data_IF_613475306514
#
_entry.id   IF_613475306514
#
_cell.length_a   1.000
_cell.length_b   1.000
_cell.length_c   1.000
_cell.angle_alpha   90.00
_cell.angle_beta   90.00
_cell.angle_gamma   90.00
#
_symmetry.space_group_name_H-M   'P 1'
#
loop_
_entity.id
_entity.type
_entity.pdbx_description
1 polymer ?
#
# COMPACT_ATOMS: atom_id res chain seq x y z
N UNK A 1 -2.76 -21.60 5.09
CA UNK A 1 -2.27 -20.70 5.58
C UNK A 1 -2.30 -20.65 6.59
N UNK A 2 -0.43 -20.44 6.95
CA UNK A 2 -0.02 -19.92 7.91
C UNK A 2 0.23 -18.64 8.09
N UNK A 3 0.66 -18.47 9.61
CA UNK A 3 1.06 -16.88 9.70
C UNK A 3 2.03 -16.62 9.52
N UNK A 4 2.76 -17.16 9.60
CA UNK A 4 4.78 -16.65 8.78
C UNK A 4 4.60 -16.39 7.32
N UNK A 5 3.53 -17.62 6.88
CA UNK A 5 3.12 -17.47 5.61
C UNK A 5 2.42 -15.87 4.79
N UNK A 6 1.40 -16.00 5.70
CA UNK A 6 1.08 -14.76 5.54
C UNK A 6 1.70 -12.98 5.34
N UNK A 7 2.17 -13.20 6.95
CA UNK A 7 3.10 -12.14 7.15
C UNK A 7 4.52 -11.80 5.78
N UNK A 8 4.83 -12.96 5.16
CA UNK A 8 6.09 -13.18 4.30
C UNK A 8 5.21 -12.23 2.82
N UNK A 9 3.92 -12.83 2.80
CA UNK A 9 3.12 -11.60 1.79
C UNK A 9 3.28 -10.23 1.87
N UNK A 10 2.80 -9.77 2.64
CA UNK A 10 2.93 -8.52 3.20
C UNK A 10 3.81 -8.11 2.89
N UNK A 11 5.59 -8.52 3.47
CA UNK A 11 6.93 -7.77 3.77
C UNK A 11 7.11 -7.81 1.88
N UNK A 12 6.65 -9.19 1.02
CA UNK A 12 6.63 -8.86 -0.65
C UNK A 12 6.32 -7.94 -1.57
N UNK A 13 4.84 -7.37 -1.00
CA UNK A 13 4.02 -6.95 -1.35
C UNK A 13 5.15 -5.00 -1.10
N UNK A 14 5.40 -4.82 -0.12
CA UNK A 14 5.79 -3.56 0.66
C UNK A 14 7.25 -3.27 -0.11
N UNK A 15 8.18 -4.92 -0.43
CA UNK A 15 9.09 -5.24 -1.18
C UNK A 15 8.99 -4.52 -2.60
N UNK A 16 7.78 -4.92 -3.13
CA UNK A 16 7.54 -4.57 -4.47
C UNK A 16 7.31 -3.18 -4.84
N UNK A 17 6.53 -2.57 -3.79
CA UNK A 17 6.52 -1.29 -4.20
C UNK A 17 7.73 -0.11 -3.48
N UNK A 18 8.41 -0.72 -2.92
CA UNK A 18 9.84 0.24 -2.53
C UNK A 18 10.66 0.03 -3.36
N UNK A 19 10.87 -0.76 -4.51
CA UNK A 19 11.24 -1.52 -5.78
C UNK A 19 10.52 -0.15 -6.79
N UNK A 20 9.57 -0.77 -7.08
CA UNK A 20 9.08 0.80 -7.74
C UNK A 20 9.34 1.58 -7.47
N UNK A 21 9.36 2.49 -6.35
CA UNK A 21 9.56 3.90 -6.00
C UNK A 21 10.92 4.03 -6.21
N UNK A 22 11.50 3.23 -6.32
CA UNK A 22 13.60 3.24 -6.49
C UNK A 22 13.93 2.58 -7.98
N UNK A 23 13.24 1.82 -8.67
CA UNK A 23 13.80 1.38 -10.06
C UNK A 23 14.76 2.85 -10.70
N UNK A 24 13.28 3.55 -10.88
CA UNK A 24 13.98 4.96 -11.97
C UNK A 24 15.00 5.82 -11.49
N UNK A 25 15.09 6.33 -10.08
CA UNK A 25 16.29 6.75 -9.62
C UNK A 25 17.80 6.17 -9.67
N UNK A 26 17.79 4.34 -9.22
CA UNK A 26 18.64 3.84 -9.20
C UNK A 26 19.10 3.44 -10.60
N UNK A 27 18.63 3.26 -11.64
CA UNK A 27 19.10 3.21 -13.18
C UNK A 27 18.65 4.40 -13.77
N UNK A 28 18.40 5.75 -13.73
CA UNK A 28 18.45 6.94 -14.58
C UNK A 28 17.87 6.55 -15.62
N UNK A 29 16.52 5.98 -15.19
CA UNK A 29 15.31 5.51 -16.41
C UNK A 29 14.88 6.47 -17.05
N UNK A 30 14.58 7.75 -15.69
CA UNK A 30 14.04 8.98 -15.97
C UNK A 30 14.68 10.34 -15.71
N UNK A 31 15.52 10.92 -17.01
CA UNK A 31 16.08 12.34 -16.30
C UNK A 31 15.31 13.28 -15.50
N UNK A 32 16.13 13.59 -14.61
CA UNK A 32 15.58 14.89 -13.89
C UNK A 32 15.22 15.95 -15.01
N UNK A 33 14.05 16.64 -14.59
CA UNK A 33 13.54 17.04 -13.91
C UNK A 33 11.83 16.02 -14.04
N UNK A 34 12.02 15.46 -14.89
CA UNK A 34 10.45 13.98 -14.84
C UNK A 34 10.22 13.37 -14.00
N UNK A 35 11.05 12.69 -13.10
CA UNK A 35 10.87 11.91 -11.92
C UNK A 35 10.08 12.33 -10.86
N UNK A 36 8.53 11.72 -10.34
CA UNK A 36 8.09 11.94 -9.61
C UNK A 36 7.45 13.39 -9.44
N UNK A 37 7.19 14.04 -9.70
CA UNK A 37 6.20 15.46 -9.47
C UNK A 37 5.23 15.53 -8.93
N UNK A 38 5.34 15.43 -7.29
CA UNK A 38 4.25 16.21 -6.71
C UNK A 38 3.40 17.21 -7.21
N UNK A 39 2.32 17.25 -8.06
CA UNK A 39 1.75 18.06 -8.69
C UNK A 39 0.96 18.91 -7.72
N UNK A 40 1.76 20.32 -8.32
CA UNK A 40 1.97 21.57 -6.82
C UNK A 40 1.55 21.24 -5.26
N UNK A 41 2.34 22.27 -4.98
CA UNK A 41 2.69 22.67 -3.67
C UNK A 41 0.47 21.96 -3.10
N UNK A 42 0.67 20.98 -2.36
CA UNK A 42 -0.35 20.47 -1.50
C UNK A 42 -1.42 21.58 -0.50
N UNK A 43 -2.07 21.95 -0.55
CA UNK A 43 -2.91 22.70 0.49
C UNK A 43 -2.64 21.93 1.92
N UNK A 44 -2.50 23.15 2.83
CA UNK A 44 -2.55 22.56 4.34
C UNK A 44 -3.66 21.21 4.80
N UNK A 45 -5.19 21.33 4.55
CA UNK A 45 -5.89 20.11 4.28
C UNK A 45 -5.52 19.09 4.21
N UNK A 46 -4.83 19.05 2.73
CA UNK A 46 -4.73 17.70 1.81
C UNK A 46 -3.41 17.29 2.75
N UNK A 47 -2.03 18.33 2.68
CA UNK A 47 -0.97 17.67 3.90
C UNK A 47 -1.84 16.77 4.92
N UNK A 48 -2.47 16.97 5.92
CA UNK A 48 -2.88 16.72 6.92
C UNK A 48 -3.78 15.27 6.60
N UNK A 49 -4.19 15.45 5.84
CA UNK A 49 -5.29 14.11 5.22
C UNK A 49 -3.98 12.92 4.92
N UNK A 50 -3.14 13.59 3.93
CA UNK A 50 -2.06 13.04 3.67
C UNK A 50 -1.38 12.42 4.39
N UNK A 51 -0.96 12.88 5.74
CA UNK A 51 -0.60 12.52 7.13
C UNK A 51 -1.22 11.29 7.64
N UNK A 52 -2.13 11.23 7.52
CA UNK A 52 -3.72 10.45 8.12
C UNK A 52 -3.61 8.97 7.46
N UNK A 53 -3.45 9.34 6.08
CA UNK A 53 -3.44 8.07 4.99
C UNK A 53 -1.93 7.88 5.11
N UNK A 54 -0.86 7.83 5.15
CA UNK A 54 0.61 7.61 5.97
C UNK A 54 0.08 7.43 7.25
N UNK A 55 0.08 7.45 8.09
CA UNK A 55 -0.28 6.64 9.49
C UNK A 55 -0.82 5.61 9.37
N UNK A 56 -2.55 5.71 8.93
CA UNK A 56 -3.51 4.50 9.13
C UNK A 56 -2.79 3.35 8.13
N UNK A 57 -2.12 3.85 6.72
CA UNK A 57 -1.25 2.73 5.92
C UNK A 57 -0.14 2.36 7.00
N UNK A 58 0.71 2.56 7.76
CA UNK A 58 1.90 2.17 9.02
C UNK A 58 1.45 1.57 10.06
N UNK A 59 0.29 1.84 10.57
CA UNK A 59 -0.56 1.42 11.62
C UNK A 59 -1.22 -0.02 10.92
N UNK A 60 -2.13 0.16 9.96
CA UNK A 60 -2.89 -1.04 9.52
C UNK A 60 -1.57 -2.31 8.65
N UNK A 61 -0.75 -1.80 8.12
CA UNK A 61 0.68 -3.02 8.12
C UNK A 61 1.04 -3.49 9.44
N UNK A 62 1.30 -2.54 10.50
CA UNK A 62 1.57 -3.30 12.24
C UNK A 62 0.56 -4.40 12.36
N UNK A 63 -0.80 -3.85 12.17
CA UNK A 63 -1.81 -4.77 12.83
C UNK A 63 -1.72 -5.96 12.17
N UNK A 64 -1.65 -5.89 10.50
CA UNK A 64 -1.28 -6.89 9.13
C UNK A 64 -0.26 -7.90 10.09
N UNK A 65 0.80 -7.71 10.81
CA UNK A 65 1.91 -8.34 10.69
C UNK A 65 1.51 -8.56 12.46
N UNK A 66 0.77 -8.14 13.35
CA UNK A 66 0.91 -8.55 14.36
C UNK A 66 -0.81 -9.26 14.93
N UNK A 67 -1.54 -9.57 13.73
CA UNK A 67 -2.99 -10.12 13.30
C UNK A 67 -4.14 -9.38 14.09
N UNK A 68 -4.08 -7.86 14.31
CA UNK A 68 -4.88 -7.27 14.84
C UNK A 68 -6.14 -7.41 14.08
N UNK A 69 -7.60 -7.34 14.81
CA UNK A 69 -8.94 -7.50 14.09
C UNK A 69 -9.20 -6.60 13.26
N UNK A 70 -8.90 -5.23 14.00
CA UNK A 70 -9.09 -3.65 13.31
C UNK A 70 -7.96 -3.64 11.89
N UNK A 71 -7.30 -4.21 11.64
CA UNK A 71 -6.45 -4.21 10.76
C UNK A 71 -6.60 -4.10 9.03
N UNK A 72 -7.06 -5.55 9.01
CA UNK A 72 -7.76 -5.59 7.59
C UNK A 72 -8.72 -4.54 7.09
N UNK A 73 -9.74 -3.99 8.15
CA UNK A 73 -10.79 -2.90 7.53
C UNK A 73 -10.23 -1.54 7.58
N UNK A 74 -8.92 -1.06 8.56
CA UNK A 74 -8.13 -0.17 8.61
C UNK A 74 -7.48 0.19 7.28
N UNK A 75 -6.85 -0.86 6.73
CA UNK A 75 -5.85 -0.93 5.77
C UNK A 75 -6.87 -0.90 4.17
N UNK A 76 -8.13 -0.99 4.11
CA UNK A 76 -9.22 -0.78 2.84
C UNK A 76 -9.32 0.41 3.27
N UNK A 77 -9.96 1.00 4.42
CA UNK A 77 -10.20 2.69 4.77
C UNK A 77 -8.95 3.60 3.96
N UNK A 78 -7.88 3.22 4.64
CA UNK A 78 -6.90 4.16 3.93
C UNK A 78 -6.17 3.79 2.54
N UNK A 79 -6.50 2.55 2.33
CA UNK A 79 -6.29 2.64 0.86
C UNK A 79 -7.05 3.03 0.00
N UNK A 80 -8.65 2.95 -0.19
CA UNK A 80 -9.67 3.63 -0.49
C UNK A 80 -9.59 5.35 -0.52
N UNK A 81 -9.33 6.21 0.68
CA UNK A 81 -8.83 7.49 0.93
C UNK A 81 -7.13 7.71 0.11
N UNK A 82 -6.52 6.89 0.17
CA UNK A 82 -5.46 6.92 -0.47
C UNK A 82 -5.61 7.35 -2.52
N UNK A 83 -6.76 6.31 -2.57
CA UNK A 83 -7.50 6.24 -4.34
C UNK A 83 -7.89 7.94 -4.18
N UNK A 84 -8.66 7.97 -3.83
CA UNK A 84 -9.23 9.17 -3.36
C UNK A 84 -8.13 10.39 -3.63
N UNK A 85 -7.39 10.50 -3.00
CA UNK A 85 -6.35 11.67 -2.64
C UNK A 85 -6.07 11.56 -4.04
N UNK A 86 -5.14 10.45 -4.59
CA UNK A 86 -4.07 10.41 -5.83
C UNK A 86 -5.43 11.07 -6.98
N UNK A 87 -6.83 10.29 -7.05
CA UNK A 87 -7.42 11.08 -8.39
C UNK A 87 -8.17 12.21 -8.14
N UNK A 88 -8.78 12.86 -6.38
CA UNK A 88 -8.70 14.17 -6.73
C UNK A 88 -7.80 15.35 -6.83
N UNK A 89 -6.29 14.97 -6.65
CA UNK A 89 -5.21 16.10 -6.47
C UNK A 89 -4.50 15.70 -8.16
N UNK A 90 -5.12 14.90 -8.87
CA UNK A 90 -4.40 14.72 -10.42
C UNK A 90 -3.15 14.43 -10.06
N UNK A 91 -2.22 13.23 -9.36
CA UNK A 91 -1.75 12.83 -9.09
C UNK A 91 -0.43 11.86 -10.01
N UNK A 92 0.08 12.64 -10.76
CA UNK A 92 0.17 11.65 -11.89
C UNK A 92 1.53 11.86 -11.94
N UNK A 93 1.89 10.63 -11.37
CA UNK A 93 3.46 10.38 -11.65
C UNK A 93 3.75 9.92 -12.97
N UNK A 94 5.00 10.37 -13.32
CA UNK A 94 5.60 9.87 -14.96
C UNK A 94 6.99 8.99 -14.39
N UNK A 95 6.11 7.48 -14.68
CA UNK A 95 6.94 6.44 -14.29
C UNK A 95 7.55 5.44 -15.47
N UNK A 96 8.67 4.66 -15.60
CA UNK A 96 9.12 4.05 -16.61
C UNK A 96 7.96 2.73 -16.89
N UNK A 97 8.39 2.28 -17.72
CA UNK A 97 7.76 0.72 -17.93
C UNK A 97 7.64 0.15 -16.80
N UNK A 98 9.16 -0.20 -16.50
CA UNK A 98 9.84 -1.51 -14.96
C UNK A 98 8.68 -0.51 -13.82
N UNK A 99 8.76 0.26 -13.67
CA UNK A 99 8.26 0.91 -12.61
C UNK A 99 6.98 1.00 -12.66
N UNK A 100 6.02 0.89 -13.74
CA UNK A 100 4.80 0.79 -13.84
C UNK A 100 4.15 -0.38 -13.37
N UNK A 101 5.09 -1.48 -13.80
CA UNK A 101 4.97 -3.08 -13.87
C UNK A 101 5.56 -3.50 -12.26
N UNK A 102 6.40 -2.92 -11.43
CA UNK A 102 6.43 -3.23 -10.02
C UNK A 102 5.37 -2.50 -9.42
N UNK A 103 4.88 -1.36 -9.51
CA UNK A 103 3.38 -0.69 -9.08
C UNK A 103 2.18 -1.83 -8.69
N UNK A 104 2.14 -2.24 -10.44
CA UNK A 104 1.14 -2.80 -10.82
C UNK A 104 0.91 -4.25 -10.01
N UNK A 105 2.15 -4.94 -10.04
CA UNK A 105 2.49 -6.02 -9.20
C UNK A 105 2.40 -5.62 -7.98
N UNK A 106 3.07 -4.71 -6.79
CA UNK A 106 2.76 -4.15 -6.01
C UNK A 106 1.17 -4.03 -5.42
N UNK A 107 0.62 -3.11 -6.15
CA UNK A 107 -0.51 -2.96 -5.95
C UNK A 107 -1.38 -4.12 -5.85
N UNK A 108 -1.41 -4.76 -6.78
CA UNK A 108 -2.23 -6.10 -7.25
C UNK A 108 -1.97 -7.44 -5.63
N UNK A 109 -0.63 -7.17 -5.62
CA UNK A 109 -0.76 -8.48 -4.30
C UNK A 109 -0.41 -7.67 -3.09
N UNK A 110 -0.69 -7.10 -3.07
CA UNK A 110 -1.38 -5.66 -1.73
C UNK A 110 -2.45 -5.73 -1.74
N UNK A 111 -3.39 -5.68 -2.75
CA UNK A 111 -4.59 -5.80 -2.56
C UNK A 111 -4.90 -6.92 -2.59
N UNK A 112 -5.07 -7.95 -2.98
CA UNK A 112 -5.29 -9.03 -2.66
C UNK A 112 -4.66 -9.74 -1.23
N UNK A 113 -3.47 -9.17 -0.48
CA UNK A 113 -3.33 -9.82 0.65
C UNK A 113 -4.35 -8.91 1.94
N UNK A 114 -4.23 -7.61 1.11
CA UNK A 114 -5.69 -6.99 2.15
C UNK A 114 -7.10 -8.17 2.62
N UNK A 115 -7.48 -8.41 0.86
CA UNK A 115 -8.54 -9.18 1.10
C UNK A 115 -8.65 -10.20 1.50
N UNK A 116 -7.46 -10.80 1.61
CA UNK A 116 -8.01 -12.56 1.82
C UNK A 116 -8.19 -13.04 3.40
N UNK A 117 -8.15 -11.69 4.61
CA UNK A 117 -8.92 -12.03 5.86
C UNK A 117 -11.04 -12.09 5.54
N UNK A 118 -10.97 -11.54 4.38
CA UNK A 118 -12.16 -11.64 3.88
C UNK A 118 -12.87 -12.63 3.04
N UNK A 119 -11.83 -13.66 1.97
CA UNK A 119 -12.29 -14.30 1.31
C UNK A 119 -11.39 -15.88 1.91
N UNK A 120 -10.64 -16.04 2.64
CA UNK A 120 -9.79 -17.34 3.62
C UNK A 120 -10.76 -17.37 4.74
N UNK A 121 -11.07 -18.35 4.87
CA UNK A 121 -11.33 -19.03 6.57
C UNK A 121 -10.44 -18.76 7.63
N UNK A 122 -9.06 -19.86 6.69
CA UNK A 122 -7.92 -20.01 7.83
C UNK A 122 -7.49 -18.74 7.79
N UNK A 123 -7.36 -17.23 6.96
CA UNK A 123 -7.13 -15.89 7.39
C UNK A 123 -7.77 -15.47 8.24
N UNK A 124 -8.89 -15.59 7.98
CA UNK A 124 -10.12 -14.72 8.74
C UNK A 124 -9.56 -15.19 9.81
N UNK A 125 -9.34 -16.83 10.37
CA UNK A 125 -9.12 -17.02 11.93
C UNK A 125 -8.18 -16.39 12.87
N UNK A 126 -7.12 -16.25 12.05
CA UNK A 126 -5.63 -15.31 12.21
C UNK A 126 -6.01 -14.24 12.85
N UNK A 127 -7.11 -13.20 12.11
CA UNK A 127 -7.43 -11.98 12.75
C UNK A 127 -8.80 -11.62 13.91
N UNK A 128 -9.79 -12.99 13.63
CA UNK A 128 -10.88 -13.03 14.59
C UNK A 128 -11.03 -14.54 15.13
N UNK A 129 -10.44 -14.59 15.90
CA UNK A 129 -10.05 -16.26 16.41
C UNK A 129 -11.45 -16.18 16.86
N UNK A 130 -12.32 -17.46 16.71
CA UNK A 130 -13.34 -17.90 17.11
C UNK A 130 -13.35 -18.55 18.66
N UNK A 131 -14.15 -17.88 19.81
CA UNK A 131 -14.10 -18.83 20.74
C UNK A 131 -14.41 -20.43 20.86
N UNK A 132 -13.45 -21.23 21.18
CA UNK A 132 -13.73 -22.99 21.23
C UNK A 132 -15.17 -23.51 21.67
#
# INVERSE_FOLDING_TARGET
>A
MTKNRYRLLVVIALILLYLSLKIDPAFDLIPYPYQMRLPKPLEGEMTVLLCFIVLGWVAGLYGCMFFRPWAPSLNLVTAACGLLFIAGNNMLSIESSWAQVLDFLANASAGLVLMLPYFNDKVRKMFWPEPD
#
